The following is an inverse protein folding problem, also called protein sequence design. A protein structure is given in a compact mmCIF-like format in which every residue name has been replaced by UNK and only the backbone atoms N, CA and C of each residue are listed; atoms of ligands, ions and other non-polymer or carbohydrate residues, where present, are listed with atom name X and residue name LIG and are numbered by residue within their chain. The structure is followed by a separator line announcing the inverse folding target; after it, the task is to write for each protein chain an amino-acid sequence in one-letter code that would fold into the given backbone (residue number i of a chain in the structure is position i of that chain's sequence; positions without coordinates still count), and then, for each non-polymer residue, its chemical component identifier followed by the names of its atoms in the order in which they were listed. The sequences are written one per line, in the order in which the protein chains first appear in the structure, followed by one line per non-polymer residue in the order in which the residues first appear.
data_IF_368423184598
#
_entry.id   IF_368423184598
#
_cell.length_a   1.000
_cell.length_b   1.000
_cell.length_c   1.000
_cell.angle_alpha   90.00
_cell.angle_beta   90.00
_cell.angle_gamma   90.00
#
_symmetry.space_group_name_H-M   'P 1'
#
loop_
_entity.id
_entity.type
_entity.pdbx_description
1 polymer ?
#
# COMPACT_ATOMS: atom_id res chain seq x y z
N UNK A 1 -0.76 -12.07 -11.44
CA UNK A 1 0.02 -10.89 -11.09
C UNK A 1 1.37 -10.66 -10.25
N UNK A 2 2.38 -10.38 -10.23
CA UNK A 2 3.55 -10.69 -8.99
C UNK A 2 3.60 -9.46 -8.85
N UNK A 3 3.59 -8.86 -7.51
CA UNK A 3 3.71 -7.92 -6.26
C UNK A 3 5.55 -7.78 -5.75
N UNK A 4 5.84 -6.71 -6.30
CA UNK A 4 7.03 -5.93 -6.00
C UNK A 4 7.31 -4.80 -5.16
N UNK A 5 7.88 -4.86 -4.10
CA UNK A 5 7.63 -3.41 -3.01
C UNK A 5 9.26 -2.70 -3.66
N UNK A 6 9.07 -1.81 -3.93
CA UNK A 6 9.91 -0.66 -3.92
C UNK A 6 10.90 -0.26 -2.52
N UNK A 7 12.20 -0.35 -2.94
CA UNK A 7 13.79 0.02 -1.64
C UNK A 7 12.57 1.22 -0.76
N UNK A 8 11.98 2.26 -1.71
CA UNK A 8 11.17 3.32 -0.22
C UNK A 8 10.04 2.65 0.07
N UNK A 9 8.77 1.68 -0.46
CA UNK A 9 8.03 0.97 0.67
C UNK A 9 8.86 0.55 1.58
N UNK A 10 10.04 -1.02 1.24
CA UNK A 10 10.25 -1.56 2.06
C UNK A 10 11.04 -0.64 3.19
N UNK A 11 11.49 0.51 2.85
CA UNK A 11 12.01 0.87 4.28
C UNK A 11 10.88 1.69 5.27
N UNK A 12 9.61 2.18 4.61
CA UNK A 12 8.56 2.90 5.29
C UNK A 12 7.89 1.48 6.06
N UNK A 13 7.40 0.48 5.20
CA UNK A 13 7.13 -0.38 6.11
C UNK A 13 8.26 -0.94 7.47
N UNK A 14 8.77 -1.07 7.24
CA UNK A 14 10.21 -1.29 8.47
C UNK A 14 9.94 -0.28 9.87
N UNK A 15 9.93 1.19 9.17
CA UNK A 15 10.07 2.20 9.60
C UNK A 15 8.09 2.39 10.92
N UNK A 16 7.40 1.99 10.25
CA UNK A 16 6.03 1.85 10.61
C UNK A 16 5.70 0.92 11.42
N UNK A 17 6.24 -0.42 10.93
CA UNK A 17 6.04 -1.75 11.43
C UNK A 17 4.71 -2.33 10.84
N UNK A 18 4.68 -1.91 9.55
CA UNK A 18 3.97 -2.33 8.30
C UNK A 18 4.45 -3.63 7.95
N UNK A 19 3.78 -4.82 7.92
CA UNK A 19 3.58 -6.29 7.62
C UNK A 19 3.85 -5.99 6.16
N UNK A 20 5.01 -6.84 5.06
CA UNK A 20 4.74 -6.97 3.48
C UNK A 20 3.05 -7.90 3.23
N UNK A 21 2.92 -8.38 4.27
CA UNK A 21 1.49 -9.57 4.32
C UNK A 21 0.32 -8.53 4.23
N UNK A 22 0.35 -7.61 5.35
CA UNK A 22 -0.59 -7.09 5.13
C UNK A 22 -1.26 -5.99 3.99
N UNK A 23 -0.15 -5.51 3.22
CA UNK A 23 -0.14 -5.05 2.42
C UNK A 23 -0.26 -5.66 1.25
N UNK A 24 0.27 -6.73 0.81
CA UNK A 24 -0.34 -7.73 0.07
C UNK A 24 -1.73 -8.32 -0.21
N UNK A 25 -2.50 -8.88 1.20
CA UNK A 25 -3.54 -8.62 1.71
C UNK A 25 -4.71 -7.31 1.14
N UNK A 26 -4.25 -6.54 1.32
CA UNK A 26 -4.97 -5.42 0.85
C UNK A 26 -5.31 -5.11 -0.42
N UNK A 27 -4.28 -5.55 -0.88
CA UNK A 27 -4.27 -5.44 -2.88
C UNK A 27 -4.90 -6.43 -3.10
N UNK A 28 -5.09 -7.62 -2.69
CA UNK A 28 -5.58 -8.94 -3.47
C UNK A 28 -7.32 -8.98 -3.30
N UNK A 29 -7.32 -8.17 -2.88
CA UNK A 29 -8.44 -8.27 -2.15
C UNK A 29 -8.94 -7.13 -3.52
N UNK A 30 -8.34 -5.92 -4.10
CA UNK A 30 -8.53 -4.93 -5.36
C UNK A 30 -9.33 -5.24 -6.27
N UNK A 31 -9.51 -4.98 -7.18
CA UNK A 31 -9.71 -5.12 -8.37
C UNK A 31 -9.66 -3.61 -9.04
N UNK A 32 -7.47 -3.75 -9.21
CA UNK A 32 -6.80 -2.39 -9.59
C UNK A 32 -6.67 -3.00 -11.49
N UNK A 33 -7.10 -1.72 -11.95
CA UNK A 33 -7.18 -1.40 -13.47
C UNK A 33 -5.30 -1.17 -13.81
N UNK A 34 -5.00 -1.09 -14.79
CA UNK A 34 -3.69 -0.76 -15.09
C UNK A 34 -3.11 1.12 -14.56
N UNK A 35 -2.09 1.28 -14.25
CA UNK A 35 -2.18 2.72 -14.36
C UNK A 35 -1.53 2.72 -12.44
N UNK A 36 -1.51 4.08 -12.21
CA UNK A 36 -1.57 4.46 -10.46
C UNK A 36 -2.41 4.36 -9.89
N UNK A 37 -2.48 4.33 -8.86
CA UNK A 37 -3.65 4.09 -7.45
C UNK A 37 -2.71 4.41 -6.27
N UNK A 38 -4.06 4.94 -6.02
CA UNK A 38 -3.57 5.56 -4.35
C UNK A 38 -5.02 5.06 -3.23
N UNK A 39 -4.64 3.94 -2.61
CA UNK A 39 -5.14 3.46 -1.59
C UNK A 39 -5.55 3.74 -0.51
N UNK A 40 -6.28 3.79 0.47
CA UNK A 40 -6.52 4.21 1.89
C UNK A 40 -7.53 3.28 2.46
N UNK A 41 -6.74 2.63 3.48
CA UNK A 41 -7.67 1.71 3.94
C UNK A 41 -7.72 1.95 5.87
N UNK A 42 -8.34 1.40 6.50
CA UNK A 42 -8.88 1.21 8.02
C UNK A 42 -8.17 0.02 8.02
N UNK A 43 -7.00 -0.29 8.89
CA UNK A 43 -6.23 -1.89 9.19
C UNK A 43 -6.20 -1.78 10.86
N UNK A 44 -7.04 -2.76 11.12
CA UNK A 44 -7.17 -3.01 13.23
C UNK A 44 -5.02 -3.06 13.20
N UNK A 45 -4.98 -2.28 14.53
CA UNK A 45 -4.26 -2.59 14.89
C UNK A 45 -2.99 -0.99 14.38
N UNK A 46 -3.57 -0.46 13.49
CA UNK A 46 -3.00 0.97 13.42
C UNK A 46 -3.79 2.15 14.14
N UNK A 47 -3.17 2.93 14.57
CA UNK A 47 -4.09 4.56 14.69
C UNK A 47 -4.67 5.26 14.14
N UNK A 48 -3.56 5.21 12.59
CA UNK A 48 -4.20 5.87 11.35
C UNK A 48 -4.64 5.05 10.10
N UNK A 49 -5.54 5.32 9.26
CA UNK A 49 -5.21 4.47 7.95
C UNK A 49 -4.17 4.12 7.38
N UNK A 50 -3.79 3.38 6.71
CA UNK A 50 -2.84 3.27 5.50
C UNK A 50 -3.44 3.57 4.20
N UNK A 51 -2.32 4.97 3.99
CA UNK A 51 -2.12 4.60 2.43
C UNK A 51 -1.39 4.24 1.89
N UNK A 52 -2.03 3.43 0.63
CA UNK A 52 -0.77 2.73 -0.17
C UNK A 52 -0.58 3.41 -1.65
N UNK A 53 0.58 3.20 -1.94
CA UNK A 53 0.80 3.78 -3.53
C UNK A 53 1.24 2.83 -4.06
N UNK A 54 0.59 2.05 -5.75
CA UNK A 54 1.21 1.68 -5.90
C UNK A 54 0.84 1.62 -7.67
N UNK A 55 2.22 1.10 -8.73
CA UNK A 55 1.69 1.12 -10.28
C UNK A 55 1.51 -0.24 -10.57
N UNK A 56 0.67 -0.44 -11.32
CA UNK A 56 -0.09 -1.65 -11.80
C UNK A 56 0.63 -1.91 -13.20
N UNK A 57 1.20 -2.26 -13.59
CA UNK A 57 1.62 -3.05 -14.66
C UNK A 57 0.99 -4.31 -15.38
N UNK A 58 1.27 -4.92 -16.95
CA UNK A 58 0.89 -5.78 -17.67
C UNK A 58 0.81 -7.41 -16.19
N UNK A 59 1.85 -7.14 -15.81
CA UNK A 59 2.39 -8.48 -14.76
C UNK A 59 2.80 -8.41 -13.93
N UNK A 60 3.09 -7.54 -13.40
CA UNK A 60 3.70 -6.59 -12.12
C UNK A 60 3.15 -5.14 -11.71
N UNK A 61 2.69 -5.58 -9.76
CA UNK A 61 2.28 -5.06 -9.52
C UNK A 61 3.42 -4.31 -8.48
N UNK A 62 4.13 -3.07 -8.74
CA UNK A 62 5.18 -1.89 -7.18
C UNK A 62 4.81 -1.47 -6.78
N UNK A 63 4.49 -1.63 -5.85
CA UNK A 63 3.93 -0.59 -4.19
C UNK A 63 5.28 0.23 -4.00
N UNK A 64 4.61 1.81 -4.43
CA UNK A 64 5.69 2.38 -4.30
C UNK A 64 5.79 3.16 -2.67
N UNK A 65 4.98 3.44 -2.27
CA UNK A 65 5.16 3.78 -0.68
C UNK A 65 3.85 2.93 -0.05
N UNK A 66 3.40 2.61 1.33
CA UNK A 66 2.84 2.21 2.52
C UNK A 66 3.40 3.32 3.60
N UNK A 67 2.01 4.02 4.21
CA UNK A 67 2.29 4.78 5.29
C UNK A 67 1.35 4.71 6.17
N UNK A 68 1.00 5.18 7.51
CA UNK A 68 0.22 5.15 8.13
C UNK A 68 -0.43 7.15 8.07
N UNK A 69 -1.37 7.04 7.59
CA UNK A 69 -2.09 8.65 6.58
C UNK A 69 -2.90 9.41 8.07
N UNK A 70 -1.33 10.18 8.90
CA UNK A 70 -2.17 11.14 9.75
C UNK A 70 -2.95 11.75 9.92
N UNK A 71 -2.45 12.54 8.44
CA UNK A 71 -3.30 13.83 8.34
C UNK A 71 -3.95 13.59 6.75
N UNK A 72 -4.75 12.85 6.87
CA UNK A 72 -6.01 12.47 5.67
C UNK A 72 -6.58 13.29 5.62
N UNK A 73 -7.24 14.77 4.39
CA UNK A 73 -8.25 15.38 4.50
C UNK A 73 -9.60 14.22 4.64
N UNK A 74 -10.51 14.63 5.81
CA UNK A 74 -11.56 14.24 5.47
C UNK A 74 -12.15 15.00 4.24
N UNK A 75 -12.16 13.90 3.00
CA UNK A 75 -13.28 14.68 1.86
C UNK A 75 -14.67 14.58 2.72
#
# INVERSE_FOLDING_TARGET
MEIKFSRHAKRRAKLYGISETTVTDILANMNLHQGEHEIIKDVRGFKYPLKIAVSVGEDLMTVITNYPLKKGRKK
#
